data_IF_860990910477
#
_entry.id   IF_860990910477
#
_cell.length_a   1.000
_cell.length_b   1.000
_cell.length_c   1.000
_cell.angle_alpha   90.00
_cell.angle_beta   90.00
_cell.angle_gamma   90.00
#
_symmetry.space_group_name_H-M   'P 1'
#
loop_
_entity.id
_entity.type
_entity.pdbx_description
1 polymer ?
#
# COMPACT_ATOMS: atom_id res chain seq x y z
N UNK A 1 -8.41 5.87 0.66
CA UNK A 1 -8.71 4.89 1.75
C UNK A 1 -8.32 3.33 1.53
N UNK A 2 -7.23 2.74 3.11
CA UNK A 2 -6.61 1.78 2.90
C UNK A 2 -6.81 0.63 3.59
N UNK A 3 -6.46 0.00 3.12
CA UNK A 3 -6.38 -1.79 4.42
C UNK A 3 -5.57 -2.16 4.94
N UNK A 4 -5.44 -2.45 5.97
CA UNK A 4 -3.76 -3.30 6.27
C UNK A 4 -3.94 -4.39 6.08
N UNK A 5 -3.10 -5.29 5.12
CA UNK A 5 -3.25 -6.56 5.08
C UNK A 5 -1.96 -7.16 5.74
N UNK A 6 -1.58 -8.05 6.55
CA UNK A 6 -0.70 -9.14 7.32
C UNK A 6 -0.16 -10.11 6.04
N UNK A 7 0.74 -10.74 6.40
CA UNK A 7 1.00 -11.77 5.80
C UNK A 7 0.20 -13.44 6.08
N UNK A 8 0.04 -13.18 7.30
CA UNK A 8 -1.31 -14.05 7.84
C UNK A 8 -2.62 -14.17 6.96
N UNK A 9 -2.82 -12.86 6.32
CA UNK A 9 -4.41 -12.48 5.93
C UNK A 9 -4.34 -13.41 4.24
N UNK A 10 -2.73 -13.32 3.88
CA UNK A 10 -2.59 -14.19 2.24
C UNK A 10 -2.53 -15.47 2.52
N UNK A 11 -2.78 -16.18 1.89
CA UNK A 11 -3.12 -17.69 1.06
C UNK A 11 -1.43 -17.48 0.55
N UNK A 12 -1.28 -19.28 0.83
CA UNK A 12 0.11 -19.90 0.04
C UNK A 12 1.86 -19.56 0.55
N UNK A 13 2.84 -19.80 -0.30
CA UNK A 13 3.72 -19.67 0.89
C UNK A 13 4.15 -18.42 1.74
N UNK A 14 4.30 -18.60 2.63
CA UNK A 14 4.63 -17.13 4.11
C UNK A 14 6.23 -16.52 3.52
N UNK A 15 7.18 -17.01 2.84
CA UNK A 15 8.36 -16.56 2.88
C UNK A 15 8.28 -14.88 3.00
N UNK A 16 9.43 -14.05 2.94
CA UNK A 16 10.20 -13.35 3.40
C UNK A 16 9.62 -12.29 2.18
N UNK A 17 9.39 -12.28 1.02
CA UNK A 17 8.80 -11.80 -0.25
C UNK A 17 7.13 -11.99 -0.36
N UNK A 18 6.41 -12.67 0.47
CA UNK A 18 4.93 -12.83 -0.09
C UNK A 18 4.21 -11.69 -0.48
N UNK A 19 4.29 -10.33 0.68
CA UNK A 19 3.49 -9.49 0.51
C UNK A 19 4.52 -8.76 -0.82
N UNK A 20 5.49 -8.77 -0.77
CA UNK A 20 5.68 -8.24 -2.46
C UNK A 20 5.19 -8.68 -3.28
N UNK A 21 5.53 -9.91 -3.48
CA UNK A 21 4.21 -10.91 -4.77
C UNK A 21 3.07 -10.66 -4.90
N UNK A 22 2.29 -10.34 -3.36
CA UNK A 22 1.13 -10.25 -3.43
C UNK A 22 0.72 -8.60 -4.22
N UNK A 23 1.34 -7.66 -4.25
CA UNK A 23 1.65 -6.03 -4.17
C UNK A 23 1.99 -6.49 -5.92
N UNK A 24 2.54 -7.32 -6.31
CA UNK A 24 2.90 -7.47 -8.17
C UNK A 24 1.94 -8.49 -8.35
N UNK A 25 0.92 -8.82 -7.55
CA UNK A 25 -0.10 -9.57 -8.01
C UNK A 25 -1.48 -8.93 -8.35
N UNK A 26 -1.40 -8.06 -7.49
CA UNK A 26 -2.46 -6.60 -7.17
C UNK A 26 -2.19 -5.92 -8.25
N UNK A 27 -0.85 -5.18 -8.61
CA UNK A 27 -1.07 -4.31 -9.36
C UNK A 27 -0.93 -5.15 -11.13
N UNK A 28 -0.60 -5.99 -11.15
CA UNK A 28 -0.83 -6.95 -12.58
C UNK A 28 -2.16 -6.96 -12.81
N UNK A 29 -3.44 -7.26 -11.91
CA UNK A 29 -4.70 -7.41 -12.06
C UNK A 29 -4.93 -6.32 -12.25
N UNK A 30 -4.70 -4.68 -12.10
CA UNK A 30 -5.57 -3.49 -11.52
C UNK A 30 -4.73 -3.05 -13.61
N UNK A 31 -3.98 -3.84 -13.63
CA UNK A 31 -3.65 -3.17 -15.15
C UNK A 31 -4.15 -4.12 -16.20
N UNK A 32 -4.59 -5.21 -15.97
CA UNK A 32 -5.24 -6.00 -16.64
C UNK A 32 -7.04 -5.82 -16.69
N UNK A 33 -7.63 -5.16 -15.79
CA UNK A 33 -8.54 -4.25 -15.27
C UNK A 33 -8.78 -2.94 -16.17
N UNK A 34 -7.28 -1.97 -16.64
CA UNK A 34 -6.95 -1.32 -16.69
C UNK A 34 -7.08 -1.30 -18.42
N UNK A 35 -7.51 -2.32 -18.90
CA UNK A 35 -7.41 -2.40 -20.42
C UNK A 35 -5.72 -2.95 -21.00
N UNK A 36 -4.88 -2.99 -19.23
CA UNK A 36 -3.64 -2.83 -20.32
C UNK A 36 -2.73 -1.63 -20.50
N UNK A 37 -3.78 -0.39 -20.60
CA UNK A 37 -3.01 0.88 -20.03
C UNK A 37 -2.71 1.10 -19.05
N UNK A 38 -2.39 2.44 -18.95
CA UNK A 38 -2.21 3.76 -17.92
C UNK A 38 -3.49 4.21 -17.37
N UNK A 39 -4.89 3.32 -17.95
CA UNK A 39 -5.81 4.15 -17.50
C UNK A 39 -6.05 3.03 -15.96
N UNK A 40 -6.87 4.28 -15.15
CA UNK A 40 -7.00 3.38 -13.93
C UNK A 40 -8.17 3.12 -13.84
N UNK A 41 -8.45 1.25 -13.59
CA UNK A 41 -10.06 1.10 -13.38
C UNK A 41 -10.69 1.93 -12.10
N UNK A 42 -11.90 2.43 -12.48
CA UNK A 42 -12.60 3.25 -11.12
C UNK A 42 -13.83 2.55 -11.06
N UNK A 43 -14.60 3.12 -9.95
CA UNK A 43 -15.70 2.85 -9.80
C UNK A 43 -16.83 3.45 -8.68
N UNK A 44 -17.53 3.81 -9.23
CA UNK A 44 -18.64 4.88 -7.86
C UNK A 44 -18.47 4.88 -6.78
N UNK A 45 -18.35 5.79 -5.58
CA UNK A 45 -18.89 4.53 -4.44
C UNK A 45 -19.63 4.26 -4.07
N UNK A 46 -20.70 4.91 -4.13
CA UNK A 46 -22.43 4.10 -3.55
C UNK A 46 -22.39 2.51 -4.22
N UNK A 47 -21.90 2.94 -5.89
CA UNK A 47 -22.25 1.72 -6.76
C UNK A 47 -21.13 0.31 -6.41
N UNK A 48 -19.65 0.67 -5.70
CA UNK A 48 -18.95 -0.48 -5.25
C UNK A 48 -19.38 -0.69 -3.25
N UNK A 49 -19.94 0.01 -2.55
CA UNK A 49 -20.92 -0.94 -1.25
C UNK A 49 -22.15 -1.34 -1.81
N UNK A 50 -22.86 -1.18 -3.17
CA UNK A 50 -23.86 -1.59 -3.46
C UNK A 50 -23.49 -3.07 -4.52
N UNK A 51 -22.19 -3.41 -4.42
CA UNK A 51 -21.58 -4.30 -5.42
C UNK A 51 -22.25 -4.34 -6.81
N UNK A 52 -22.29 -3.11 -7.44
CA UNK A 52 -23.50 -3.01 -8.99
C UNK A 52 -22.06 -1.87 -9.44
N UNK A 53 -22.01 -2.52 -10.92
CA UNK A 53 -21.07 -1.77 -11.87
C UNK A 53 -21.41 -0.61 -12.37
N UNK A 54 -20.42 0.32 -12.06
CA UNK A 54 -20.84 1.64 -12.08
C UNK A 54 -20.92 2.18 -14.27
N UNK A 55 -21.91 2.89 -14.63
CA UNK A 55 -22.36 2.79 -16.03
C UNK A 55 -21.19 3.61 -16.76
N UNK A 56 -21.41 4.89 -15.53
CA UNK A 56 -20.37 6.54 -16.22
C UNK A 56 -19.69 6.43 -15.08
N UNK A 57 -18.58 7.35 -15.10
CA UNK A 57 -17.50 8.11 -14.16
C UNK A 57 -17.55 9.48 -13.87
N UNK A 58 -17.43 9.85 -13.02
CA UNK A 58 -17.01 11.30 -13.09
C UNK A 58 -15.97 11.80 -13.37
N UNK A 59 -15.39 13.46 -13.65
CA UNK A 59 -14.30 13.95 -13.80
C UNK A 59 -13.49 13.29 -13.09
N UNK A 60 -12.08 13.50 -13.23
CA UNK A 60 -11.07 12.97 -12.61
C UNK A 60 -9.93 13.55 -12.82
N UNK A 61 -8.97 14.04 -11.95
CA UNK A 61 -7.34 14.99 -11.85
C UNK A 61 -6.27 13.49 -12.59
N UNK A 62 -7.02 11.89 -12.23
CA UNK A 62 -6.26 11.28 -12.91
C UNK A 62 -5.54 11.43 -14.41
N UNK A 63 -4.26 12.36 -14.28
CA UNK A 63 -4.30 12.33 -16.07
C UNK A 63 -4.33 11.24 -17.16
N UNK A 64 -3.94 10.08 -17.01
CA UNK A 64 -4.18 9.20 -18.26
C UNK A 64 -5.74 8.63 -18.38
N UNK A 65 -6.75 8.81 -17.42
CA UNK A 65 -7.81 8.23 -17.22
C UNK A 65 -8.48 7.37 -16.38
N UNK A 66 -9.64 7.44 -16.59
CA UNK A 66 -10.40 6.60 -15.79
C UNK A 66 -11.16 5.27 -16.84
N UNK A 67 -11.59 3.97 -15.80
CA UNK A 67 -12.02 3.07 -16.92
C UNK A 67 -13.31 2.49 -16.01
N UNK A 68 -14.46 2.51 -16.11
CA UNK A 68 -15.60 1.94 -15.37
C UNK A 68 -14.92 0.93 -15.46
N UNK A 69 -14.90 0.04 -14.32
CA UNK A 69 -14.33 -1.49 -13.70
C UNK A 69 -14.86 -2.06 -12.14
N UNK A 70 -15.40 -2.98 -12.48
CA UNK A 70 -16.39 -3.59 -10.99
C UNK A 70 -15.47 -3.70 -9.87
N UNK A 71 -14.13 -3.25 -9.36
CA UNK A 71 -13.77 -3.05 -8.49
C UNK A 71 -13.80 -4.45 -7.03
N UNK A 72 -15.44 -4.22 -6.71
CA UNK A 72 -15.84 -4.98 -6.04
C UNK A 72 -15.50 -6.70 -6.31
N UNK A 73 -15.92 -6.52 -7.43
CA UNK A 73 -15.81 -7.91 -8.15
C UNK A 73 -14.42 -8.96 -8.13
N UNK A 74 -13.39 -8.23 -8.40
CA UNK A 74 -12.24 -8.23 -8.82
C UNK A 74 -11.05 -8.44 -7.30
N UNK A 75 -11.16 -7.38 -6.70
CA UNK A 75 -10.65 -7.13 -6.32
C UNK A 75 -10.80 -8.39 -4.47
N UNK A 76 -9.45 -8.85 -3.81
CA UNK A 76 -9.30 -9.26 -2.98
C UNK A 76 -10.62 -9.36 -2.07
N UNK A 77 -11.33 -10.39 -1.75
CA UNK A 77 -12.70 -10.12 -0.94
C UNK A 77 -12.48 -9.60 0.74
N UNK A 78 -11.08 -9.36 1.01
CA UNK A 78 -10.67 -8.95 2.64
C UNK A 78 -10.61 -7.59 2.20
N UNK A 79 -9.99 -7.26 1.40
CA UNK A 79 -10.04 -5.73 1.06
C UNK A 79 -11.33 -5.09 0.46
N UNK A 80 -11.73 -5.46 -0.63
CA UNK A 80 -13.47 -5.14 -0.86
C UNK A 80 -14.34 -5.32 0.29
N UNK A 81 -14.34 -6.09 0.97
CA UNK A 81 -15.82 -6.26 2.11
C UNK A 81 -14.92 -4.96 3.11
N UNK A 82 -13.38 -5.19 3.52
CA UNK A 82 -13.31 -4.13 4.45
C UNK A 82 -13.49 -2.44 4.35
N UNK A 83 -13.28 -2.05 3.05
CA UNK A 83 -13.67 -0.89 2.41
C UNK A 83 -14.90 -0.46 2.73
N UNK A 84 -15.60 -1.82 1.56
CA UNK A 84 -17.12 -1.18 1.60
C UNK A 84 -17.67 -0.85 3.54
N UNK A 85 -17.26 -1.92 4.33
CA UNK A 85 -17.84 -1.23 5.88
C UNK A 85 -17.16 0.17 6.20
N UNK A 86 -16.28 0.16 5.84
CA UNK A 86 -15.15 1.64 6.11
C UNK A 86 -16.08 2.55 5.35
N UNK A 87 -16.62 2.55 4.09
CA UNK A 87 -17.07 3.71 3.58
C UNK A 87 -18.80 3.77 3.87
N UNK A 88 -19.27 2.89 4.25
CA UNK A 88 -21.07 2.74 4.94
C UNK A 88 -20.78 3.64 6.22
N UNK A 89 -19.40 3.32 7.16
CA UNK A 89 -19.45 3.85 8.46
C UNK A 89 -19.15 5.27 7.80
N UNK A 90 -17.57 5.74 7.57
CA UNK A 90 -17.95 7.38 7.16
C UNK A 90 -18.76 7.94 6.58
N UNK A 91 -19.95 7.15 5.95
CA UNK A 91 -21.07 7.63 5.02
C UNK A 91 -22.01 8.04 6.26
N UNK A 92 -22.34 7.67 6.85
CA UNK A 92 -22.74 7.71 8.46
C UNK A 92 -22.25 9.04 9.72
N UNK A 93 -21.03 9.20 9.47
CA UNK A 93 -19.97 10.06 10.32
C UNK A 93 -20.26 11.22 9.51
N UNK A 94 -20.18 11.47 7.84
CA UNK A 94 -19.87 12.31 7.19
C UNK A 94 -20.95 12.46 6.37
N UNK A 95 -21.45 13.76 6.33
CA UNK A 95 -22.22 13.63 5.74
C UNK A 95 -21.98 14.25 4.22
N UNK A 96 -22.08 13.43 3.21
CA UNK A 96 -21.65 14.13 1.88
C UNK A 96 -20.71 12.93 1.54
N UNK A 97 -19.55 12.00 2.10
CA UNK A 97 -18.69 11.20 2.05
C UNK A 97 -18.78 10.01 1.20
N UNK A 98 -20.53 9.67 1.43
CA UNK A 98 -20.80 7.94 0.80
C UNK A 98 -21.51 8.72 -0.63
N UNK A 99 -20.91 8.96 -1.50
CA UNK A 99 -21.56 9.68 -2.74
C UNK A 99 -20.90 8.49 -3.97
N UNK A 100 -22.79 8.91 -5.13
CA UNK A 100 -21.63 8.37 -6.06
C UNK A 100 -21.31 9.46 -7.35
N UNK A 101 -21.02 10.80 -6.17
CA UNK A 101 -19.97 12.15 -6.92
C UNK A 101 -18.79 11.57 -7.08
N UNK A 102 -18.16 10.63 -5.69
CA UNK A 102 -17.30 10.06 -5.42
C UNK A 102 -16.52 8.75 -6.32
N UNK A 103 -15.53 9.05 -6.67
CA UNK A 103 -15.35 7.75 -7.21
C UNK A 103 -14.04 7.08 -6.82
N UNK A 104 -13.65 5.80 -6.59
CA UNK A 104 -12.98 4.85 -6.23
C UNK A 104 -11.89 4.32 -7.49
N UNK A 105 -10.73 5.00 -7.43
CA UNK A 105 -9.62 4.66 -8.37
C UNK A 105 -8.62 3.60 -7.93
N UNK A 106 -8.36 2.51 -8.30
CA UNK A 106 -7.55 1.49 -7.68
C UNK A 106 -6.06 1.44 -8.68
N UNK A 107 -5.42 0.69 -8.11
CA UNK A 107 -4.84 0.49 -6.66
C UNK A 107 -3.75 1.33 -6.22
N UNK A 108 -3.64 1.68 -5.03
CA UNK A 108 -2.90 2.30 -4.07
C UNK A 108 -2.46 1.16 -3.27
N UNK A 109 -0.83 0.40 -3.67
CA UNK A 109 -0.64 -0.61 -3.43
C UNK A 109 1.22 -0.39 -2.48
N UNK A 110 1.84 0.82 -2.43
CA UNK A 110 2.89 0.64 -1.91
C UNK A 110 2.70 1.99 -0.73
N UNK A 111 2.01 1.61 -0.14
CA UNK A 111 1.75 2.91 0.72
C UNK A 111 2.77 2.41 1.99
N UNK A 112 4.01 1.52 2.22
CA UNK A 112 4.58 0.87 3.63
C UNK A 112 5.71 -0.10 2.42
N UNK A 113 6.81 -0.47 3.04
CA UNK A 113 7.70 -1.20 2.81
C UNK A 113 6.80 -3.03 2.76
N UNK A 114 6.62 -3.79 1.57
CA UNK A 114 6.36 -5.16 2.29
C UNK A 114 7.16 -6.05 2.67
N UNK A 115 8.74 -5.38 2.97
CA UNK A 115 9.93 -6.20 3.61
C UNK A 115 10.09 -5.64 4.75
N UNK A 116 10.81 -6.51 5.95
CA UNK A 116 11.37 -5.84 7.00
C UNK A 116 13.27 -6.18 6.68
N UNK A 117 13.93 -5.73 6.53
CA UNK A 117 14.87 -6.08 6.93
C UNK A 117 15.61 -5.86 8.14
N UNK A 118 15.40 -7.30 9.21
CA UNK A 118 16.14 -6.95 10.77
C UNK A 118 17.16 -6.30 10.81
N UNK A 119 17.57 -5.34 11.76
CA UNK A 119 18.69 -5.09 12.37
C UNK A 119 18.28 -4.97 13.95
N UNK A 120 19.56 -4.56 14.13
CA UNK A 120 19.88 -4.74 16.56
C UNK A 120 19.27 -3.57 16.33
N UNK A 121 18.22 -3.35 17.42
CA UNK A 121 17.42 -1.41 17.67
C UNK A 121 18.83 -0.61 18.47
N UNK A 122 19.60 -1.35 19.17
CA UNK A 122 21.11 -0.36 19.43
C UNK A 122 22.12 -0.02 18.52
N UNK A 123 22.43 -1.04 18.03
CA UNK A 123 23.42 -0.72 16.77
C UNK A 123 23.62 -0.40 15.55
N UNK A 124 22.26 -0.37 15.19
CA UNK A 124 21.41 -0.10 13.98
C UNK A 124 22.00 -0.93 12.68
N UNK A 125 22.76 -2.16 13.14
CA UNK A 125 23.26 -2.97 12.25
C UNK A 125 22.30 -4.53 11.75
N UNK A 126 22.37 -4.88 11.25
CA UNK A 126 21.47 -6.32 10.46
C UNK A 126 21.89 -7.51 11.30
N UNK A 127 21.17 -8.02 12.06
CA UNK A 127 21.59 -9.11 13.15
C UNK A 127 22.42 -9.95 12.12
N UNK A 128 22.94 -10.28 11.24
CA UNK A 128 23.76 -11.15 10.84
C UNK A 128 24.93 -10.79 10.40
N UNK A 129 25.05 -9.55 9.56
CA UNK A 129 26.06 -9.08 9.03
C UNK A 129 26.42 -7.65 9.33
N UNK A 130 28.23 -7.46 9.86
CA UNK A 130 28.77 -6.76 10.51
C UNK A 130 28.73 -5.20 8.83
N UNK A 131 28.63 -4.33 9.82
CA UNK A 131 28.75 -2.91 8.67
C UNK A 131 27.60 -3.13 7.64
N UNK A 132 26.47 -3.48 7.77
CA UNK A 132 25.48 -3.26 6.80
C UNK A 132 24.04 -3.17 7.87
N UNK A 133 23.69 -1.85 7.49
CA UNK A 133 22.76 -0.98 7.82
C UNK A 133 21.68 -0.23 7.81
N UNK A 134 20.21 -1.57 7.62
CA UNK A 134 19.10 -1.39 6.51
C UNK A 134 18.71 0.32 7.54
N UNK A 135 18.19 0.90 6.67
CA UNK A 135 17.49 2.13 7.23
C UNK A 135 16.53 2.73 5.78
N UNK A 136 15.44 3.66 7.12
CA UNK A 136 14.48 3.96 5.96
C UNK A 136 13.45 3.31 5.79
N UNK A 137 12.40 3.71 4.92
CA UNK A 137 11.00 3.12 4.08
C UNK A 137 11.44 2.06 3.61
N UNK A 138 12.65 1.43 2.59
CA UNK A 138 12.93 0.83 2.01
C UNK A 138 13.09 -0.97 2.90
N UNK A 139 13.64 -0.60 4.40
CA UNK A 139 13.88 -1.86 4.86
C UNK A 139 12.93 -1.82 6.31
N UNK A 140 11.65 -0.68 6.12
CA UNK A 140 10.97 -0.90 6.68
C UNK A 140 10.96 -0.12 7.66
N UNK A 141 11.64 0.59 8.24
CA UNK A 141 12.02 1.35 9.73
C UNK A 141 11.29 2.72 9.51
N UNK A 142 10.85 2.97 8.58
CA UNK A 142 10.10 4.88 8.29
C UNK A 142 9.06 4.83 7.40
N UNK A 143 8.20 5.75 7.44
CA UNK A 143 6.98 5.20 6.52
C UNK A 143 6.53 6.68 5.83
N UNK A 144 7.44 7.64 6.17
CA UNK A 144 7.68 8.99 5.23
C UNK A 144 8.58 9.95 4.93
N UNK A 145 9.01 11.18 4.78
CA UNK A 145 10.47 12.13 4.31
C UNK A 145 10.74 11.93 5.73
N UNK A 146 10.09 12.34 7.01
CA UNK A 146 10.53 12.97 8.01
C UNK A 146 11.52 11.60 8.72
N UNK A 147 10.57 10.90 8.85
CA UNK A 147 10.60 9.56 9.45
C UNK A 147 11.71 8.92 9.02
N UNK A 148 11.95 8.90 7.64
CA UNK A 148 12.90 8.22 6.99
C UNK A 148 14.07 9.22 6.68
N UNK A 149 14.25 10.24 6.66
CA UNK A 149 15.20 11.27 7.44
C UNK A 149 15.79 11.03 8.63
N UNK A 150 14.97 11.03 9.30
CA UNK A 150 15.53 10.79 10.83
C UNK A 150 16.20 9.63 10.96
N UNK A 151 15.91 8.57 10.61
CA UNK A 151 16.34 7.19 10.36
C UNK A 151 17.30 7.20 10.00
N UNK A 152 17.68 7.96 8.77
CA UNK A 152 18.73 7.73 8.18
C UNK A 152 20.08 8.71 8.97
N UNK A 153 19.79 9.79 9.58
CA UNK A 153 20.91 10.47 10.26
C UNK A 153 21.14 9.36 11.57
N UNK A 154 20.28 8.68 12.23
CA UNK A 154 20.79 7.48 13.32
C UNK A 154 21.62 7.14 12.22
N UNK A 155 21.10 6.03 11.57
CA UNK A 155 22.16 5.53 10.94
C UNK A 155 23.17 5.35 10.39
N UNK A 156 23.49 6.82 10.09
CA UNK A 156 25.01 7.59 9.83
C UNK A 156 26.07 8.12 11.25
N UNK A 157 25.00 7.92 12.34
CA UNK A 157 26.28 7.90 13.58
C UNK A 157 26.20 7.05 13.90
N UNK A 158 25.34 5.63 13.69
CA UNK A 158 25.64 4.23 14.42
C UNK A 158 27.27 3.56 13.55
N UNK A 159 27.17 4.10 12.10
CA UNK A 159 28.05 4.39 11.26
C UNK A 159 29.49 4.69 11.36
N UNK A 160 29.63 5.72 11.86
CA UNK A 160 30.28 6.69 12.43
C UNK A 160 31.57 6.08 13.87
N UNK A 161 30.21 5.50 14.63
CA UNK A 161 30.34 4.74 15.71
C UNK A 161 30.85 3.16 15.46
N UNK A 162 30.60 2.49 14.53
CA UNK A 162 31.42 1.59 14.63
C UNK A 162 32.72 2.02 13.85
N UNK A 163 32.73 2.96 12.72
CA UNK A 163 34.31 2.68 11.61
C UNK A 163 35.23 3.48 12.83
N UNK A 164 35.01 3.85 14.11
CA UNK A 164 35.65 4.85 15.13
C UNK A 164 35.88 3.42 16.12
N UNK A 165 35.28 2.20 16.21
CA UNK A 165 35.51 0.58 17.13
C UNK A 165 36.62 -0.11 16.04
N UNK A 166 37.08 0.37 15.24
CA UNK A 166 37.50 -0.73 13.98
C UNK A 166 39.18 0.03 13.65
N UNK A 167 39.43 1.38 14.48
CA UNK A 167 40.75 1.61 14.67
C UNK A 167 41.13 1.51 15.99
#
# INVERSE_FOLDING_TARGET
MVVEIHPEDIEGERDALCMMRFQENLEKMCWQQGNMRQTAPAQRMVDFTRSKLSYDLPKSSYAPGLISSPLHFWMPKIIAGRLKQGFETFGRISHGFLTNEAVLIATETRTSSPVRIMRNPETLQHVRIQGFFPCGEGAGYAGGIVSAGIDGERCADAVKQYLNMQN
#
